data_IF_946599073968
#
_entry.id   IF_946599073968
#
_cell.length_a   1.000
_cell.length_b   1.000
_cell.length_c   1.000
_cell.angle_alpha   90.00
_cell.angle_beta   90.00
_cell.angle_gamma   90.00
#
_symmetry.space_group_name_H-M   'P 1'
#
loop_
_entity.id
_entity.type
_entity.pdbx_description
1 polymer ?
#
# COMPACT_ATOMS: atom_id res chain seq x y z
N UNK A 1 27.70 -32.50 3.91
CA UNK A 1 26.15 -31.93 3.72
C UNK A 1 25.97 -31.46 2.86
N UNK A 2 24.60 -32.41 2.36
CA UNK A 2 23.87 -32.34 1.15
C UNK A 2 22.91 -31.81 1.56
N UNK A 3 22.92 -30.83 2.21
CA UNK A 3 21.80 -29.47 1.39
C UNK A 3 21.67 -29.08 0.29
N UNK A 4 21.14 -29.39 -0.83
CA UNK A 4 21.01 -28.98 -2.22
C UNK A 4 20.02 -27.72 -2.29
N UNK A 5 21.58 -26.84 -2.64
CA UNK A 5 20.85 -25.01 -2.52
C UNK A 5 19.95 -24.54 -3.25
N UNK A 6 18.93 -23.71 -3.32
CA UNK A 6 18.16 -23.37 -3.94
C UNK A 6 18.53 -23.16 -5.38
N UNK A 7 17.85 -23.11 -6.20
CA UNK A 7 17.98 -22.72 -7.45
C UNK A 7 18.50 -21.47 -8.17
N UNK A 8 17.83 -20.39 -7.03
CA UNK A 8 17.92 -18.90 -6.62
C UNK A 8 18.59 -18.93 -5.52
N UNK A 9 19.61 -18.12 -5.62
CA UNK A 9 20.15 -17.20 -4.38
C UNK A 9 19.04 -15.56 -4.55
N UNK A 10 18.91 -14.97 -3.40
CA UNK A 10 18.49 -13.89 -3.25
C UNK A 10 19.35 -12.99 -2.94
N UNK A 11 19.51 -11.63 -3.37
CA UNK A 11 20.48 -10.66 -2.99
C UNK A 11 19.88 -9.10 -2.84
N UNK A 12 18.89 -8.95 -1.53
CA UNK A 12 18.53 -7.80 -1.96
C UNK A 12 19.59 -6.20 -2.35
N UNK A 13 18.28 -5.70 -2.83
CA UNK A 13 19.06 -4.10 -3.41
C UNK A 13 20.03 -3.62 -2.92
N UNK A 14 19.33 -3.02 -1.05
CA UNK A 14 20.28 -2.86 -0.43
C UNK A 14 22.13 -3.67 0.18
N UNK A 15 21.53 -4.83 -0.17
CA UNK A 15 23.08 -5.69 -0.37
C UNK A 15 24.07 -5.23 -1.93
N UNK A 16 23.08 -5.67 -2.66
CA UNK A 16 23.71 -5.91 -3.82
C UNK A 16 24.38 -4.31 -4.41
N UNK A 17 23.80 -3.42 -4.05
CA UNK A 17 24.24 -1.50 -4.25
C UNK A 17 24.88 -1.13 -3.20
N UNK A 18 25.40 -1.91 -2.14
CA UNK A 18 26.10 -1.28 -1.26
C UNK A 18 27.60 -1.18 -1.61
N UNK A 19 28.14 -0.06 -1.88
CA UNK A 19 29.45 -0.12 -2.03
C UNK A 19 30.42 0.07 -0.91
N UNK A 20 30.01 -0.38 0.59
CA UNK A 20 31.34 -0.41 1.34
C UNK A 20 31.43 -1.94 1.93
N UNK A 21 30.66 -3.01 1.04
CA UNK A 21 30.96 -4.45 0.88
C UNK A 21 31.31 -4.66 -0.25
N UNK A 22 32.51 -5.68 -0.16
CA UNK A 22 33.16 -6.45 -1.06
C UNK A 22 32.00 -7.11 -2.16
N UNK A 23 32.05 -7.40 -3.51
CA UNK A 23 31.10 -8.05 -4.00
C UNK A 23 31.42 -9.50 -3.83
N UNK A 24 32.25 -10.49 -3.54
CA UNK A 24 32.46 -11.35 -3.38
C UNK A 24 31.40 -11.56 -1.86
N UNK A 25 31.80 -10.52 -0.74
CA UNK A 25 30.23 -10.51 0.32
C UNK A 25 28.93 -10.71 -0.09
N UNK A 26 28.57 -9.95 -1.04
CA UNK A 26 27.02 -10.02 -1.61
C UNK A 26 26.78 -11.31 -1.76
N UNK A 27 27.88 -12.02 -2.61
CA UNK A 27 27.57 -13.43 -3.28
C UNK A 27 26.88 -14.32 -2.00
N UNK A 28 28.03 -14.17 -1.11
CA UNK A 28 28.16 -15.05 0.61
C UNK A 28 26.68 -14.72 0.78
N UNK A 29 26.12 -13.73 1.12
CA UNK A 29 25.24 -13.14 1.70
C UNK A 29 23.64 -14.07 0.97
N UNK A 30 24.13 -14.21 -0.42
CA UNK A 30 23.20 -14.78 -1.29
C UNK A 30 22.98 -16.53 -0.95
N UNK A 31 24.20 -16.98 -0.91
CA UNK A 31 24.30 -17.98 -0.34
C UNK A 31 23.69 -18.74 1.26
N UNK A 32 24.24 -17.75 2.42
CA UNK A 32 23.75 -17.71 3.34
C UNK A 32 22.56 -17.80 3.40
N UNK A 33 21.60 -16.86 2.56
CA UNK A 33 20.22 -16.73 2.24
C UNK A 33 19.35 -18.32 1.56
N UNK A 34 20.18 -18.83 0.63
CA UNK A 34 20.16 -19.88 0.44
C UNK A 34 20.22 -21.37 1.32
N UNK A 35 21.04 -21.20 2.28
CA UNK A 35 21.01 -21.65 3.35
C UNK A 35 20.28 -22.14 4.88
N UNK A 36 20.04 -20.70 4.68
CA UNK A 36 18.86 -20.14 6.12
C UNK A 36 17.40 -20.73 5.81
N UNK A 37 17.13 -21.64 5.16
CA UNK A 37 15.26 -21.68 4.59
C UNK A 37 14.56 -22.18 6.13
N UNK A 38 14.87 -23.26 6.38
CA UNK A 38 14.09 -24.12 7.85
C UNK A 38 14.22 -23.39 9.03
N UNK A 39 15.69 -22.79 9.42
CA UNK A 39 15.60 -22.69 10.86
C UNK A 39 15.81 -20.98 10.86
N UNK A 40 15.86 -20.39 9.73
CA UNK A 40 16.24 -19.23 10.09
C UNK A 40 17.80 -18.82 10.15
N UNK A 41 18.39 -19.89 10.09
CA UNK A 41 19.67 -19.83 10.44
C UNK A 41 20.57 -20.44 9.31
N UNK A 42 21.63 -20.06 9.09
CA UNK A 42 22.74 -21.08 8.23
C UNK A 42 23.52 -21.22 8.73
N UNK A 43 24.36 -22.40 8.96
CA UNK A 43 24.91 -23.60 9.69
C UNK A 43 26.45 -23.94 8.92
N UNK A 44 26.65 -23.48 7.51
CA UNK A 44 28.00 -23.72 7.02
C UNK A 44 29.19 -23.01 7.70
N UNK A 45 29.78 -24.06 7.78
CA UNK A 45 31.51 -23.57 8.20
C UNK A 45 32.28 -22.81 7.31
N UNK A 46 33.38 -22.54 7.77
CA UNK A 46 34.25 -21.87 6.91
C UNK A 46 34.62 -22.64 5.46
N UNK A 47 35.15 -23.90 5.99
CA UNK A 47 35.68 -24.89 4.84
C UNK A 47 34.18 -25.51 3.65
N UNK A 48 33.00 -24.99 4.00
CA UNK A 48 32.01 -25.01 2.86
C UNK A 48 32.02 -23.94 1.99
N UNK A 49 32.05 -22.63 2.54
CA UNK A 49 32.35 -21.45 1.57
C UNK A 49 33.51 -20.73 0.94
N UNK A 50 34.48 -22.14 1.20
CA UNK A 50 35.98 -21.99 1.12
C UNK A 50 36.17 -23.16 -0.24
N UNK A 51 35.30 -24.26 -0.32
CA UNK A 51 35.29 -25.00 -1.38
C UNK A 51 34.19 -24.26 -2.35
N UNK A 52 33.17 -23.58 -1.68
CA UNK A 52 32.56 -23.11 -2.78
C UNK A 52 33.05 -22.21 -4.06
N UNK A 53 33.81 -20.83 -3.37
CA UNK A 53 34.12 -19.99 -3.45
C UNK A 53 35.73 -19.49 -3.93
N UNK A 54 36.43 -21.25 -3.74
CA UNK A 54 37.85 -21.30 -3.72
C UNK A 54 38.56 -19.92 -3.31
N UNK A 55 38.25 -19.80 -2.09
CA UNK A 55 39.20 -18.56 -1.55
C UNK A 55 39.76 -18.95 -0.19
N UNK A 56 40.45 -18.33 0.33
CA UNK A 56 41.37 -18.97 1.95
C UNK A 56 39.80 -18.27 2.71
N UNK A 57 40.28 -19.16 3.87
CA UNK A 57 39.36 -18.65 5.30
C UNK A 57 39.31 -17.69 5.63
N UNK A 58 40.51 -16.38 5.41
CA UNK A 58 40.86 -15.34 6.10
C UNK A 58 39.42 -14.66 4.96
N UNK A 59 39.49 -14.57 4.32
CA UNK A 59 38.69 -14.16 3.12
C UNK A 59 37.05 -14.23 3.33
N UNK A 60 36.63 -15.43 3.74
CA UNK A 60 35.26 -15.63 3.85
C UNK A 60 35.23 -14.83 5.27
N UNK A 61 36.18 -15.29 6.24
CA UNK A 61 35.59 -14.29 7.67
C UNK A 61 35.47 -12.92 7.56
N UNK A 62 36.75 -12.30 6.78
CA UNK A 62 36.89 -10.58 5.84
C UNK A 62 35.24 -10.80 5.47
N UNK A 63 34.77 -11.11 4.64
CA UNK A 63 33.47 -11.05 4.30
C UNK A 63 32.27 -11.48 5.11
N UNK A 64 32.14 -12.39 5.80
CA UNK A 64 31.40 -12.20 7.10
C UNK A 64 30.90 -10.95 8.42
N UNK A 65 32.13 -10.66 8.27
CA UNK A 65 32.65 -9.81 9.41
C UNK A 65 32.19 -8.66 8.30
N UNK A 66 32.80 -7.97 7.12
CA UNK A 66 32.13 -7.13 6.16
C UNK A 66 30.51 -6.83 6.22
N UNK A 67 29.91 -7.69 5.98
CA UNK A 67 28.34 -8.07 6.37
C UNK A 67 28.25 -7.87 7.56
N UNK A 68 28.27 -8.27 9.07
CA UNK A 68 27.94 -7.99 10.00
C UNK A 68 28.02 -6.77 10.50
N UNK A 69 29.37 -5.80 10.47
CA UNK A 69 29.43 -4.40 9.99
C UNK A 69 28.70 -3.84 9.79
N UNK A 70 27.73 -4.27 8.55
CA UNK A 70 27.10 -3.81 7.71
C UNK A 70 25.85 -3.52 8.05
N UNK A 71 25.64 -4.63 9.38
CA UNK A 71 24.16 -5.23 10.01
C UNK A 71 23.55 -5.98 9.42
N UNK A 72 23.85 -6.67 8.36
CA UNK A 72 23.43 -7.56 7.42
C UNK A 72 23.14 -9.01 7.64
N UNK A 73 23.78 -9.48 8.86
CA UNK A 73 24.04 -10.58 9.48
C UNK A 73 24.37 -10.60 10.95
N UNK A 74 24.26 -11.45 11.69
CA UNK A 74 24.39 -11.75 13.08
C UNK A 74 25.49 -12.86 13.02
N UNK A 75 26.12 -13.19 14.04
CA UNK A 75 26.82 -14.20 13.78
C UNK A 75 26.97 -14.91 15.60
N UNK A 76 26.81 -16.11 16.01
CA UNK A 76 26.63 -16.69 17.61
C UNK A 76 27.10 -17.87 17.62
N UNK A 77 28.31 -17.98 18.10
CA UNK A 77 29.17 -19.45 18.27
C UNK A 77 28.05 -19.93 19.48
N UNK A 78 28.30 -21.03 19.24
CA UNK A 78 27.99 -22.26 20.84
C UNK A 78 29.18 -23.43 20.71
N UNK A 79 29.99 -23.29 21.95
CA UNK A 79 30.71 -23.75 22.38
C UNK A 79 30.50 -25.39 22.85
N UNK A 80 31.38 -26.07 22.51
CA UNK A 80 30.98 -27.38 24.06
C UNK A 80 31.08 -27.18 25.17
N UNK A 81 29.99 -27.97 25.82
CA UNK A 81 29.83 -27.93 27.13
C UNK A 81 31.44 -28.09 27.94
N UNK A 82 31.69 -27.02 28.55
CA UNK A 82 32.83 -27.43 29.43
C UNK A 82 34.44 -27.06 28.73
N UNK A 83 34.48 -26.52 27.56
CA UNK A 83 35.57 -26.24 26.88
C UNK A 83 35.77 -25.31 26.00
N UNK A 84 36.89 -24.37 24.91
CA UNK A 84 36.79 -23.25 24.73
C UNK A 84 36.51 -23.85 23.25
N UNK A 85 36.20 -25.09 23.00
CA UNK A 85 35.99 -25.45 21.53
C UNK A 85 35.20 -25.38 20.58
N UNK A 86 34.83 -24.74 19.63
CA UNK A 86 33.58 -24.51 18.59
C UNK A 86 33.28 -25.47 18.61
N UNK A 87 31.47 -25.52 18.95
CA UNK A 87 30.69 -26.46 18.30
C UNK A 87 30.01 -26.28 17.11
N UNK A 88 29.26 -25.21 17.04
CA UNK A 88 28.46 -25.38 15.73
C UNK A 88 28.39 -23.39 15.68
N UNK A 89 28.38 -22.84 14.86
CA UNK A 89 28.54 -21.46 14.51
C UNK A 89 27.05 -20.89 13.74
N UNK A 90 26.28 -19.81 13.92
CA UNK A 90 25.08 -19.82 13.43
C UNK A 90 24.57 -18.39 13.01
N UNK A 91 24.64 -18.29 11.50
CA UNK A 91 24.69 -17.24 10.98
C UNK A 91 22.78 -16.84 10.68
N UNK A 92 22.89 -15.55 11.39
CA UNK A 92 21.26 -15.17 11.21
C UNK A 92 21.44 -13.76 10.18
N UNK A 93 20.37 -13.52 9.03
CA UNK A 93 20.17 -12.77 8.06
C UNK A 93 19.43 -11.42 8.56
N UNK A 94 19.72 -10.60 8.84
CA UNK A 94 18.77 -8.95 9.33
C UNK A 94 17.94 -8.55 8.31
N UNK A 95 17.00 -8.88 8.28
CA UNK A 95 15.93 -8.10 7.19
C UNK A 95 15.83 -6.75 6.95
N UNK A 96 16.58 -6.19 8.02
CA UNK A 96 16.85 -4.83 8.43
C UNK A 96 18.00 -4.20 9.10
N UNK A 97 19.14 -3.71 8.56
CA UNK A 97 20.49 -3.21 8.76
C UNK A 97 20.09 -2.01 10.04
N UNK A 98 20.25 -2.59 11.24
CA UNK A 98 20.93 -1.78 12.11
C UNK A 98 21.78 -1.08 12.33
N UNK A 99 22.24 -0.06 11.92
CA UNK A 99 23.39 0.38 12.43
C UNK A 99 23.63 0.57 13.94
N UNK A 100 24.62 -0.45 13.84
CA UNK A 100 24.96 -0.81 15.57
C UNK A 100 25.99 0.79 15.80
N UNK A 101 25.09 1.35 16.52
CA UNK A 101 25.04 2.01 17.57
C UNK A 101 25.23 1.56 18.74
N UNK A 102 26.42 1.49 19.58
CA UNK A 102 26.60 0.65 20.79
C UNK A 102 25.65 0.38 21.40
N UNK A 103 25.23 -1.03 21.93
CA UNK A 103 24.31 -1.47 22.56
C UNK A 103 22.60 -1.22 22.76
N UNK A 104 22.17 -2.05 21.66
CA UNK A 104 20.42 -2.46 21.65
C UNK A 104 20.77 -4.52 21.49
N UNK A 105 19.69 -4.33 22.44
CA UNK A 105 19.37 -5.75 22.30
C UNK A 105 19.49 -6.96 21.42
N UNK A 106 19.84 -7.89 21.75
CA UNK A 106 19.42 -8.96 20.52
C UNK A 106 18.74 -10.23 20.87
N UNK A 107 17.17 -10.72 20.38
CA UNK A 107 17.03 -11.35 20.82
C UNK A 107 17.34 -12.85 20.57
N UNK A 108 17.78 -13.64 21.99
CA UNK A 108 18.27 -14.88 22.13
C UNK A 108 17.60 -16.00 20.86
N UNK A 109 18.53 -16.80 20.60
CA UNK A 109 17.86 -18.19 19.15
C UNK A 109 17.69 -19.27 20.24
N UNK A 110 16.43 -19.66 20.36
CA UNK A 110 16.13 -20.84 20.90
C UNK A 110 15.66 -22.06 19.59
N UNK A 111 16.69 -23.43 20.67
CA UNK A 111 16.38 -24.33 19.85
C UNK A 111 15.71 -25.07 19.24
N UNK A 112 15.00 -25.77 18.32
CA UNK A 112 13.80 -26.73 18.24
C UNK A 112 13.99 -28.27 18.11
N UNK A 113 13.61 -29.00 19.19
CA UNK A 113 13.44 -30.26 19.31
C UNK A 113 12.82 -30.79 18.53
N UNK A 114 12.90 -31.84 17.55
CA UNK A 114 12.72 -32.41 16.29
C UNK A 114 11.57 -33.48 16.42
N UNK A 115 10.10 -33.43 16.13
CA UNK A 115 9.40 -34.11 15.51
C UNK A 115 9.07 -34.25 13.90
N UNK A 116 8.68 -35.38 14.06
CA UNK A 116 8.53 -36.02 11.95
C UNK A 116 6.73 -35.41 11.59
N UNK A 117 7.20 -35.02 10.65
CA UNK A 117 6.08 -35.48 9.48
C UNK A 117 4.36 -34.50 9.68
N UNK A 118 4.67 -33.18 8.84
CA UNK A 118 3.42 -33.75 7.79
C UNK A 118 3.72 -32.40 6.91
N UNK A 119 4.08 -32.41 5.54
CA UNK A 119 3.94 -31.67 4.34
C UNK A 119 3.55 -30.56 4.37
N UNK A 120 3.87 -29.16 4.52
CA UNK A 120 3.47 -27.77 3.87
C UNK A 120 4.78 -27.28 3.47
N UNK A 121 4.74 -26.71 2.41
CA UNK A 121 6.00 -25.53 2.11
C UNK A 121 6.05 -24.51 3.01
N UNK A 122 6.84 -24.14 4.25
CA UNK A 122 7.00 -23.20 4.47
C UNK A 122 7.98 -21.88 4.11
N UNK A 123 7.44 -20.89 3.23
CA UNK A 123 8.14 -19.96 2.21
C UNK A 123 7.04 -18.81 3.08
N UNK A 124 6.60 -19.19 3.71
CA UNK A 124 5.55 -17.72 4.17
C UNK A 124 5.73 -17.04 5.06
N UNK A 125 6.65 -17.12 6.34
CA UNK A 125 7.11 -16.68 7.54
C UNK A 125 7.63 -15.13 7.23
N UNK A 126 8.18 -15.52 6.31
CA UNK A 126 9.43 -14.07 6.08
C UNK A 126 8.73 -12.96 4.90
N UNK A 127 7.72 -13.79 4.27
CA UNK A 127 6.92 -12.92 3.27
C UNK A 127 5.70 -12.47 4.38
N UNK A 128 5.08 -12.55 4.67
CA UNK A 128 4.32 -12.23 5.91
C UNK A 128 4.33 -10.90 6.61
N UNK A 129 5.58 -10.98 7.23
CA UNK A 129 6.06 -9.70 8.08
C UNK A 129 6.10 -9.07 7.31
N UNK A 130 6.98 -8.78 5.94
CA UNK A 130 7.20 -7.55 4.94
C UNK A 130 5.83 -7.21 4.17
N UNK A 131 4.93 -7.67 4.17
CA UNK A 131 3.77 -8.36 3.42
C UNK A 131 2.65 -7.38 4.60
N UNK A 132 2.79 -8.24 5.88
CA UNK A 132 1.94 -7.12 6.75
C UNK A 132 2.90 -5.57 7.08
N UNK A 133 3.71 -5.66 6.83
CA UNK A 133 4.58 -4.10 7.16
C UNK A 133 3.66 -2.98 6.12
N UNK A 134 3.93 -3.61 4.97
CA UNK A 134 3.61 -2.93 3.91
C UNK A 134 1.82 -2.49 3.78
N UNK A 135 1.27 -3.24 4.19
CA UNK A 135 -0.18 -3.67 4.66
C UNK A 135 -0.67 -2.60 5.79
N UNK A 136 0.50 -2.14 6.70
CA UNK A 136 0.06 -1.54 8.09
C UNK A 136 0.52 -0.09 7.36
N UNK A 137 1.65 -0.01 6.61
CA UNK A 137 1.29 1.68 6.02
C UNK A 137 0.37 2.21 5.02
N UNK A 138 -0.22 1.46 4.35
CA UNK A 138 -1.10 1.33 3.50
C UNK A 138 -2.76 1.79 4.24
N UNK A 139 -2.88 0.47 5.54
CA UNK A 139 -3.91 0.75 6.26
C UNK A 139 -3.81 2.31 6.80
N UNK A 140 -2.53 2.78 7.30
CA UNK A 140 -2.22 4.42 8.09
C UNK A 140 -2.74 5.28 6.84
N UNK A 141 -2.57 5.31 5.98
CA UNK A 141 -2.71 6.15 4.82
C UNK A 141 -4.21 6.24 4.69
N UNK A 142 -4.99 5.31 4.88
CA UNK A 142 -6.57 4.92 4.59
C UNK A 142 -7.32 5.21 5.63
N UNK A 143 -6.54 5.42 6.90
CA UNK A 143 -7.15 5.70 7.90
C UNK A 143 -7.18 7.09 7.96
N UNK A 144 -6.14 8.09 7.63
CA UNK A 144 -6.23 8.95 7.80
C UNK A 144 -7.23 9.99 7.26
N UNK A 145 -7.40 9.10 5.93
CA UNK A 145 -8.81 9.35 5.44
C UNK A 145 -9.89 9.73 5.87
N UNK A 146 -10.43 8.28 6.37
CA UNK A 146 -11.51 8.33 8.08
C UNK A 146 -11.98 9.30 8.37
N UNK A 147 -13.10 9.71 7.92
CA UNK A 147 -14.00 11.00 9.00
C UNK A 147 -14.02 10.84 9.97
N UNK A 148 -14.24 9.11 10.34
CA UNK A 148 -14.37 9.28 11.72
C UNK A 148 -13.98 7.30 12.59
N UNK A 149 -12.55 8.03 13.28
CA UNK A 149 -11.62 7.18 14.11
C UNK A 149 -11.85 6.65 14.96
N UNK A 150 -12.99 6.23 14.50
CA UNK A 150 -13.06 4.97 15.59
C UNK A 150 -12.73 3.50 15.64
N UNK A 151 -12.19 2.71 16.48
CA UNK A 151 -12.02 1.31 16.43
C UNK A 151 -10.72 0.58 15.75
N UNK A 152 -9.75 1.82 15.59
CA UNK A 152 -8.45 1.43 14.82
C UNK A 152 -7.83 0.17 14.41
N UNK A 153 -7.61 -0.51 15.60
CA UNK A 153 -7.41 -1.96 16.11
C UNK A 153 -8.73 -2.81 14.92
N UNK A 154 -9.69 -2.88 15.37
CA UNK A 154 -10.83 -3.80 14.41
C UNK A 154 -10.60 -3.55 12.78
N UNK A 155 -10.91 -2.33 12.73
CA UNK A 155 -10.10 -1.77 11.30
C UNK A 155 -9.16 -2.57 10.44
N UNK A 156 -8.38 -2.27 11.20
CA UNK A 156 -7.32 -2.94 11.10
C UNK A 156 -6.93 -4.72 10.27
N UNK A 157 -7.56 -5.11 11.24
CA UNK A 157 -7.76 -6.53 11.38
C UNK A 157 -8.48 -6.14 10.30
N UNK A 158 -9.75 -6.30 9.92
CA UNK A 158 -10.55 -6.41 8.60
C UNK A 158 -10.22 -5.94 7.67
N UNK A 159 -9.44 -4.75 6.94
CA UNK A 159 -8.58 -4.67 6.22
C UNK A 159 -7.57 -5.79 5.56
N UNK A 160 -6.90 -6.32 6.99
CA UNK A 160 -5.78 -7.62 6.40
C UNK A 160 -6.30 -8.78 6.12
N UNK A 161 -7.62 -9.18 6.15
CA UNK A 161 -8.38 -9.27 6.39
C UNK A 161 -9.33 -9.58 4.89
N UNK A 162 -9.46 -8.54 4.15
CA UNK A 162 -10.22 -8.31 3.05
C UNK A 162 -8.49 -8.41 2.00
N UNK A 163 -8.00 -7.81 2.45
CA UNK A 163 -6.55 -8.13 1.16
C UNK A 163 -5.92 -9.53 1.30
N UNK A 164 -6.00 -10.38 2.10
CA UNK A 164 -5.56 -11.67 1.95
C UNK A 164 -6.60 -12.71 1.85
N UNK A 165 -8.22 -12.46 1.39
CA UNK A 165 -9.15 -13.25 1.08
C UNK A 165 -8.30 -14.24 -0.26
N UNK A 166 -8.78 -14.96 -0.40
CA UNK A 166 -8.43 -16.05 -1.69
C UNK A 166 -9.42 -15.86 -2.85
N UNK A 167 -10.44 -15.78 -2.73
CA UNK A 167 -11.41 -15.47 -3.38
C UNK A 167 -12.32 -13.63 -3.62
N UNK A 168 -11.66 -13.40 -4.75
CA UNK A 168 -12.02 -11.84 -4.62
C UNK A 168 -11.32 -10.59 -3.80
N UNK A 169 -10.43 -10.75 -3.76
CA UNK A 169 -9.34 -10.13 -2.54
C UNK A 169 -9.56 -8.79 -3.18
N UNK A 170 -9.50 -7.99 -1.86
CA UNK A 170 -9.75 -6.34 -1.73
C UNK A 170 -8.58 -5.62 -2.66
N UNK A 171 -8.23 -4.64 -3.21
CA UNK A 171 -7.60 -4.12 -3.47
C UNK A 171 -7.49 -2.46 -2.51
N UNK A 172 -5.68 -2.26 -2.51
CA UNK A 172 -6.15 -0.83 -1.81
C UNK A 172 -6.53 0.34 -2.08
N UNK A 173 -6.52 -0.05 -3.63
CA UNK A 173 -7.02 1.23 -4.79
C UNK A 173 -8.69 0.99 -4.18
N UNK A 174 -9.83 0.01 -4.15
CA UNK A 174 -10.98 0.36 -4.15
C UNK A 174 -11.49 0.73 -2.50
N UNK A 175 -10.61 0.04 -1.89
CA UNK A 175 -10.79 0.57 -0.72
C UNK A 175 -10.79 2.04 -0.71
N UNK A 176 -9.86 2.57 -1.06
CA UNK A 176 -9.56 4.57 -1.20
C UNK A 176 -10.49 4.98 -2.00
N UNK A 177 -10.65 4.27 -3.03
CA UNK A 177 -12.42 4.75 -4.25
C UNK A 177 -13.42 4.74 -2.85
N UNK A 178 -13.65 3.43 -2.48
CA UNK A 178 -14.52 3.54 -1.51
C UNK A 178 -15.04 4.57 -0.04
N UNK A 179 -13.90 5.20 0.16
CA UNK A 179 -13.77 6.00 1.27
C UNK A 179 -14.33 7.62 0.67
N UNK A 180 -13.42 7.53 -0.54
CA UNK A 180 -13.62 8.88 -1.08
C UNK A 180 -14.46 9.35 -1.38
N UNK A 181 -15.49 7.78 -2.15
CA UNK A 181 -17.09 8.33 -2.52
C UNK A 181 -17.80 8.25 -1.36
N UNK A 182 -17.51 8.00 -0.35
CA UNK A 182 -18.60 7.44 1.06
C UNK A 182 -18.43 9.22 2.08
N UNK A 183 -17.04 9.97 1.55
CA UNK A 183 -17.35 11.33 2.01
C UNK A 183 -17.64 12.78 1.61
N UNK A 184 -17.91 11.70 -0.10
CA UNK A 184 -18.74 12.53 -0.70
C UNK A 184 -20.33 12.75 -0.52
N UNK A 185 -20.78 11.38 -0.35
CA UNK A 185 -21.59 11.26 0.01
C UNK A 185 -22.39 12.01 1.35
N UNK A 186 -21.03 11.86 2.78
CA UNK A 186 -21.83 12.51 3.70
C UNK A 186 -22.32 14.00 3.55
N UNK A 187 -21.09 14.62 2.50
CA UNK A 187 -21.05 15.81 2.17
C UNK A 187 -22.41 16.35 1.51
N UNK A 188 -23.20 15.96 0.54
CA UNK A 188 -24.33 15.71 -0.12
C UNK A 188 -25.37 15.53 0.48
N UNK A 189 -25.53 14.67 1.62
CA UNK A 189 -26.77 14.42 2.33
C UNK A 189 -26.45 15.20 3.32
N UNK A 190 -25.34 15.74 3.65
CA UNK A 190 -25.49 16.89 5.06
C UNK A 190 -25.37 16.10 6.46
N UNK A 191 -24.83 14.58 6.21
CA UNK A 191 -24.64 13.75 7.10
C UNK A 191 -24.39 14.19 8.57
N UNK A 192 -25.28 14.15 9.64
CA UNK A 192 -24.76 14.73 11.02
C UNK A 192 -23.55 13.15 11.23
N UNK A 193 -22.20 13.76 12.32
CA UNK A 193 -21.26 13.10 12.47
C UNK A 193 -22.00 11.65 13.26
N UNK A 194 -22.89 11.79 13.89
CA UNK A 194 -23.10 10.72 14.81
C UNK A 194 -23.59 9.71 13.67
N UNK A 195 -24.28 9.78 12.70
CA UNK A 195 -24.59 8.76 11.56
C UNK A 195 -23.52 8.30 10.81
N UNK A 196 -22.61 9.18 10.85
CA UNK A 196 -21.22 8.86 10.29
C UNK A 196 -20.65 7.42 10.67
N UNK A 197 -20.59 6.29 10.35
CA UNK A 197 -20.25 4.98 10.54
C UNK A 197 -19.31 4.73 11.10
N UNK A 198 -19.01 4.27 12.16
CA UNK A 198 -17.26 4.21 12.45
C UNK A 198 -16.43 3.24 11.86
N UNK A 199 -14.72 3.68 11.83
CA UNK A 199 -13.96 3.23 10.99
C UNK A 199 -14.51 1.42 11.35
N UNK A 200 -14.40 0.96 12.30
CA UNK A 200 -14.01 -0.36 12.75
C UNK A 200 -15.51 -0.56 11.54
N UNK A 201 -16.34 0.09 11.88
CA UNK A 201 -17.98 -0.57 11.27
C UNK A 201 -17.79 -0.52 9.81
N UNK A 202 -17.52 0.55 9.35
CA UNK A 202 -17.17 0.18 7.78
C UNK A 202 -15.91 -0.44 7.49
N UNK A 203 -14.74 -0.53 7.95
CA UNK A 203 -14.16 -1.44 7.12
C UNK A 203 -14.44 -3.22 7.71
N UNK A 204 -15.29 -3.36 8.81
CA UNK A 204 -15.23 -4.60 9.06
C UNK A 204 -16.54 -5.21 8.15
N UNK A 205 -17.71 -4.43 7.65
CA UNK A 205 -18.85 -4.63 6.98
C UNK A 205 -18.05 -4.41 5.65
N UNK A 206 -17.09 -4.07 5.24
CA UNK A 206 -16.70 -3.56 3.42
C UNK A 206 -17.48 -3.07 2.89
N UNK A 207 -17.61 -1.97 3.70
CA UNK A 207 -19.11 -1.03 2.59
C UNK A 207 -18.45 -0.29 1.87
N UNK A 208 -16.97 -0.30 1.37
CA UNK A 208 -16.36 0.51 0.73
C UNK A 208 -17.09 -0.13 -1.31
N UNK A 209 -17.61 -1.30 -0.91
CA UNK A 209 -18.27 -2.12 -2.00
C UNK A 209 -20.10 -1.53 -2.49
N UNK A 210 -20.60 -0.65 -1.23
CA UNK A 210 -21.45 -0.09 -1.13
C UNK A 210 -21.87 1.23 -1.91
N UNK A 211 -20.92 1.56 -2.06
CA UNK A 211 -20.64 3.70 -2.36
C UNK A 211 -20.54 3.72 -3.46
N UNK A 212 -19.63 2.95 -4.56
CA UNK A 212 -19.54 3.49 -5.67
C UNK A 212 -20.79 3.44 -6.89
N UNK A 213 -21.38 2.52 -6.57
CA UNK A 213 -22.61 2.43 -7.20
C UNK A 213 -23.87 3.67 -6.53
N UNK A 214 -24.08 3.71 -5.43
CA UNK A 214 -24.99 5.02 -4.98
C UNK A 214 -24.26 6.43 -5.01
N UNK A 215 -22.92 6.51 -5.14
CA UNK A 215 -22.73 7.81 -5.36
C UNK A 215 -22.39 8.38 -6.84
N UNK A 216 -22.36 7.14 -7.62
CA UNK A 216 -22.87 7.23 -9.38
C UNK A 216 -24.43 7.03 -9.57
N UNK A 217 -25.23 6.81 -9.16
CA UNK A 217 -27.00 6.99 -8.93
C UNK A 217 -27.15 8.42 -8.33
N UNK A 218 -26.36 8.64 -6.65
CA UNK A 218 -26.98 10.18 -6.80
C UNK A 218 -26.43 11.55 -7.80
N UNK A 219 -25.12 11.10 -8.16
CA UNK A 219 -24.54 11.84 -8.88
C UNK A 219 -25.52 12.01 -10.52
N UNK A 220 -26.12 11.01 -11.20
CA UNK A 220 -27.09 10.39 -12.07
C UNK A 220 -28.43 11.39 -11.99
N UNK A 221 -28.69 11.30 -10.65
CA UNK A 221 -30.03 11.82 -10.23
C UNK A 221 -30.27 13.29 -10.00
N UNK A 222 -28.70 13.74 -9.29
CA UNK A 222 -28.68 15.23 -9.10
C UNK A 222 -28.83 15.75 -10.78
N UNK A 223 -28.01 14.98 -11.32
CA UNK A 223 -28.05 15.96 -13.28
C UNK A 223 -29.25 15.76 -13.42
N UNK A 224 -29.74 14.67 -13.30
CA UNK A 224 -31.65 14.93 -13.34
C UNK A 224 -32.32 15.72 -12.84
N UNK A 225 -31.76 16.03 -11.86
CA UNK A 225 -32.87 16.97 -11.08
C UNK A 225 -32.11 18.50 -11.53
N UNK A 226 -30.77 18.48 -12.18
CA UNK A 226 -30.97 19.88 -12.69
C UNK A 226 -31.87 19.64 -13.84
N UNK A 227 -32.14 21.54 -13.85
CA UNK A 227 -33.57 21.83 -14.91
C UNK A 227 -33.21 21.30 -16.12
N UNK A 228 -32.89 20.70 -17.04
CA UNK A 228 -32.71 20.45 -18.65
C UNK A 228 -32.55 21.90 -19.00
N UNK A 229 -31.70 22.31 -19.91
CA UNK A 229 -31.30 23.39 -20.41
C UNK A 229 -32.41 23.65 -21.44
N UNK A 230 -33.00 24.85 -21.08
CA UNK A 230 -33.91 25.56 -21.48
C UNK A 230 -33.32 26.20 -22.50
N UNK A 231 -32.91 26.66 -23.86
CA UNK A 231 -32.73 27.74 -24.76
C UNK A 231 -33.15 28.88 -24.46
N UNK A 232 -34.98 28.75 -24.29
CA UNK A 232 -35.67 29.75 -24.42
C UNK A 232 -35.64 30.56 -23.14
N UNK A 233 -35.78 29.55 -21.99
CA UNK A 233 -35.59 30.45 -20.66
C UNK A 233 -34.48 30.86 -20.31
N UNK A 234 -33.43 30.42 -20.36
CA UNK A 234 -31.92 30.69 -20.55
C UNK A 234 -31.57 32.18 -20.81
N UNK A 235 -31.99 32.37 -22.14
CA UNK A 235 -31.79 33.55 -22.86
C UNK A 235 -32.60 34.82 -22.53
N UNK A 236 -33.69 34.38 -22.39
CA UNK A 236 -35.04 35.29 -21.20
C UNK A 236 -34.32 35.70 -19.58
N UNK A 237 -33.65 35.27 -19.10
CA UNK A 237 -33.31 34.99 -17.97
C UNK A 237 -31.93 35.85 -18.18
N UNK A 238 -31.25 35.41 -18.75
CA UNK A 238 -30.19 36.23 -18.96
C UNK A 238 -30.20 37.76 -19.23
N UNK A 239 -31.67 38.14 -20.25
CA UNK A 239 -32.22 39.41 -20.91
C UNK A 239 -32.14 40.14 -19.87
N UNK A 240 -33.29 39.45 -19.01
CA UNK A 240 -33.49 40.16 -17.57
C UNK A 240 -32.53 40.93 -16.53
N UNK A 241 -31.33 40.09 -16.57
CA UNK A 241 -30.31 40.16 -15.83
C UNK A 241 -29.63 41.14 -16.04
N UNK A 242 -29.21 41.12 -17.50
CA UNK A 242 -27.84 42.30 -18.11
C UNK A 242 -28.87 43.34 -18.89
N UNK A 243 -30.15 43.19 -19.12
CA UNK A 243 -31.07 44.26 -19.42
C UNK A 243 -30.76 44.58 -20.98
N UNK A 244 -29.86 44.30 -21.63
CA UNK A 244 -29.27 44.31 -22.38
C UNK A 244 -28.77 43.25 -24.11
N UNK A 245 -30.17 43.10 -24.82
CA UNK A 245 -29.88 41.82 -26.12
C UNK A 245 -28.82 42.19 -26.53
N UNK A 246 -27.71 42.64 -26.74
CA UNK A 246 -26.21 42.91 -27.13
C UNK A 246 -25.37 41.84 -26.11
N UNK A 247 -25.63 42.30 -25.15
CA UNK A 247 -24.83 41.87 -23.90
C UNK A 247 -24.83 40.18 -24.08
N UNK A 248 -26.32 39.87 -23.99
CA UNK A 248 -26.30 38.51 -23.82
C UNK A 248 -25.99 37.88 -25.33
N UNK A 249 -25.86 37.96 -26.05
CA UNK A 249 -25.46 37.70 -27.44
C UNK A 249 -24.13 37.78 -27.42
N UNK A 250 -23.19 38.87 -27.03
CA UNK A 250 -21.69 38.68 -26.71
C UNK A 250 -21.44 37.36 -25.51
N UNK A 251 -22.19 37.39 -24.28
CA UNK A 251 -22.14 36.10 -23.89
C UNK A 251 -22.38 34.95 -24.00
N UNK A 252 -23.30 35.01 -25.00
CA UNK A 252 -23.46 33.30 -25.75
C UNK A 252 -22.60 33.04 -26.54
N UNK A 253 -21.73 33.77 -27.24
CA UNK A 253 -20.80 33.74 -28.00
C UNK A 253 -19.82 33.25 -27.39
N UNK A 254 -19.23 34.27 -26.18
CA UNK A 254 -18.36 34.01 -25.50
C UNK A 254 -17.98 33.01 -24.34
N UNK A 255 -18.49 32.43 -23.87
CA UNK A 255 -19.22 31.32 -23.15
C UNK A 255 -19.49 30.12 -23.93
N UNK A 256 -19.68 29.64 -24.92
CA UNK A 256 -19.85 29.32 -25.55
C UNK A 256 -21.29 28.62 -25.48
N UNK A 257 -22.51 29.39 -24.80
CA UNK A 257 -23.64 28.70 -24.82
C UNK A 257 -24.17 27.77 -26.09
N UNK A 258 -24.90 26.90 -25.92
CA UNK A 258 -25.69 26.13 -26.94
C UNK A 258 -27.14 26.46 -26.88
N UNK A 259 -26.89 27.99 -27.79
CA UNK A 259 -27.98 28.96 -28.07
C UNK A 259 -27.71 29.27 -29.14
N UNK A 260 -28.56 28.92 -30.32
CA UNK A 260 -28.19 29.96 -31.71
C UNK A 260 -28.07 32.19 -31.97
N UNK A 261 -27.50 32.23 -31.93
CA UNK A 261 -27.84 34.04 -31.78
C UNK A 261 -28.96 34.14 -32.31
N UNK A 262 -29.66 33.87 -32.88
CA UNK A 262 -31.11 34.05 -33.85
C UNK A 262 -32.20 33.60 -33.03
N UNK A 263 -32.03 32.41 -32.41
CA UNK A 263 -32.79 32.02 -31.78
C UNK A 263 -33.30 32.24 -30.84
N UNK A 264 -31.97 33.38 -29.61
CA UNK A 264 -31.80 34.05 -28.87
C UNK A 264 -32.89 35.53 -28.83
N UNK A 265 -32.56 36.11 -30.24
CA UNK A 265 -33.30 37.02 -30.36
C UNK A 265 -34.68 36.84 -30.64
N UNK A 266 -34.82 36.02 -30.67
CA UNK A 266 -36.25 35.63 -31.18
C UNK A 266 -37.12 35.25 -30.11
N UNK A 267 -36.52 34.71 -29.10
CA UNK A 267 -37.34 34.08 -27.20
C UNK A 267 -37.06 35.36 -26.84
N UNK A 268 -36.41 36.41 -26.71
CA UNK A 268 -36.47 37.71 -26.52
C UNK A 268 -37.31 38.64 -26.83
N UNK A 269 -37.66 39.04 -28.32
CA UNK A 269 -38.47 39.31 -28.58
C UNK A 269 -39.90 39.06 -28.34
N UNK A 270 -40.23 37.62 -28.58
CA UNK A 270 -41.59 37.06 -28.11
C UNK A 270 -41.77 37.79 -26.45
N UNK A 271 -40.69 37.38 -25.54
CA UNK A 271 -40.83 37.97 -24.20
C UNK A 271 -41.43 39.18 -23.97
N UNK A 272 -40.58 39.99 -24.75
CA UNK A 272 -41.03 41.59 -24.88
C UNK A 272 -42.23 41.92 -25.06
N UNK A 273 -42.80 41.23 -26.55
CA UNK A 273 -44.05 41.81 -26.84
C UNK A 273 -45.01 41.09 -25.98
N UNK A 274 -45.25 39.96 -25.15
CA UNK A 274 -45.88 40.06 -24.19
C UNK A 274 -46.36 40.68 -22.70
N UNK A 275 -44.91 41.07 -22.29
CA UNK A 275 -45.22 41.67 -21.19
C UNK A 275 -45.77 43.23 -21.77
N UNK A 276 -45.74 43.31 -22.71
CA UNK A 276 -46.36 44.98 -23.10
C UNK A 276 -48.10 45.04 -23.52
N UNK A 277 -48.14 43.29 -23.52
CA UNK A 277 -49.64 42.85 -23.40
C UNK A 277 -50.39 42.64 -22.22
N UNK A 278 -49.53 42.59 -21.35
CA UNK A 278 -49.61 42.18 -19.89
C UNK A 278 -50.03 43.41 -19.07
#
# INVERSE_FOLDING_TARGET
MNETPNYYAIIPANVRYNNSIQQGAKLLYGEITALSNKTGCCWAGDQYFMGLYKVSQATIQRWLTSLEKNGYIDRTVKYKDGSKEIEKRYIRINAYPILKNENTYTQKCEYPILKNEQENNTSINNINTRANSTLESDFEKLWKLYPKKIGKKPALAAYKRAMSRKKNPATNRQIQDGIVAYRQLIKSKGTEKRFVKDGSTFFNQEAWNDYLEVVKEEREEQEARKPKFDPKKTAIAMYIDYNSLDRVLEEIKAQGIPIKPEDAKRYIAEYDERRQQA
#
